data_IF_707884993791
#
_entry.id   IF_707884993791
#
_cell.length_a   1.000
_cell.length_b   1.000
_cell.length_c   1.000
_cell.angle_alpha   90.00
_cell.angle_beta   90.00
_cell.angle_gamma   90.00
#
_symmetry.space_group_name_H-M   'P 1'
#
loop_
_entity.id
_entity.type
_entity.pdbx_description
1 polymer ?
#
# COMPACT_ATOMS: atom_id res chain seq x y z
N UNK A 1 15.47 31.61 -24.15
CA UNK A 1 14.38 31.24 -23.09
C UNK A 1 13.86 30.07 -22.99
N UNK A 2 14.78 29.05 -21.70
CA UNK A 2 14.21 27.68 -21.76
C UNK A 2 13.32 28.10 -20.17
N UNK A 3 11.73 28.32 -20.10
CA UNK A 3 11.73 28.61 -18.49
C UNK A 3 11.56 26.86 -17.87
N UNK A 4 12.02 26.51 -16.79
CA UNK A 4 12.15 24.96 -15.98
C UNK A 4 10.99 25.37 -16.15
N UNK A 5 10.28 24.04 -16.53
CA UNK A 5 8.53 23.99 -16.20
C UNK A 5 8.72 23.56 -14.75
N UNK A 6 8.16 24.12 -14.27
CA UNK A 6 7.84 23.23 -12.24
C UNK A 6 7.49 21.76 -12.36
N UNK A 7 8.24 20.90 -12.43
CA UNK A 7 7.95 19.62 -12.26
C UNK A 7 6.70 19.39 -11.10
N UNK A 8 5.38 19.19 -12.05
CA UNK A 8 4.49 19.00 -10.65
C UNK A 8 5.22 18.14 -9.86
N UNK A 9 5.03 18.20 -7.97
CA UNK A 9 5.54 17.35 -6.90
C UNK A 9 4.71 15.89 -7.24
N UNK A 10 5.35 15.44 -7.62
CA UNK A 10 4.73 13.79 -7.23
C UNK A 10 4.20 13.61 -6.56
N UNK A 11 2.99 12.78 -6.44
CA UNK A 11 2.13 12.07 -5.32
C UNK A 11 2.72 10.97 -4.59
N UNK A 12 3.41 11.46 -3.23
CA UNK A 12 3.68 10.01 -2.47
C UNK A 12 3.07 9.26 -1.65
N UNK A 13 2.74 7.84 -1.31
CA UNK A 13 2.05 7.08 -0.34
C UNK A 13 2.62 6.07 -0.07
N UNK A 14 2.01 5.92 1.20
CA UNK A 14 3.24 4.93 2.17
C UNK A 14 2.27 3.54 2.97
N UNK A 15 2.58 2.56 3.02
CA UNK A 15 1.66 1.45 3.39
C UNK A 15 3.03 1.38 4.98
N UNK A 16 2.50 1.22 5.98
CA UNK A 16 2.99 1.05 7.08
C UNK A 16 2.45 -0.51 7.32
N UNK A 17 3.63 -1.33 7.32
CA UNK A 17 3.44 -2.72 7.73
C UNK A 17 4.32 -3.25 8.56
N UNK A 18 4.81 -2.36 9.98
CA UNK A 18 5.44 -2.70 10.86
C UNK A 18 4.66 -4.00 11.74
N UNK A 19 3.66 -3.72 12.46
CA UNK A 19 2.85 -4.76 13.27
C UNK A 19 3.06 -6.40 12.43
N UNK A 20 2.48 -6.44 11.07
CA UNK A 20 2.62 -7.83 10.39
C UNK A 20 4.45 -8.66 10.10
N UNK A 21 5.42 -7.38 10.22
CA UNK A 21 6.61 -7.93 9.57
C UNK A 21 7.28 -8.22 11.07
N UNK A 22 7.06 -7.75 11.96
CA UNK A 22 7.62 -7.95 13.14
C UNK A 22 7.57 -9.08 13.83
N UNK A 23 6.26 -9.64 13.54
CA UNK A 23 4.90 -10.70 13.89
C UNK A 23 5.58 -11.84 12.50
N UNK A 24 6.66 -11.82 11.94
CA UNK A 24 6.90 -12.21 10.80
C UNK A 24 5.65 -13.04 10.17
N UNK A 25 4.50 -12.68 10.07
CA UNK A 25 3.04 -12.88 9.19
C UNK A 25 3.36 -12.38 7.60
N UNK A 26 3.99 -11.95 7.20
CA UNK A 26 4.33 -10.47 6.20
C UNK A 26 5.49 -10.31 5.71
N UNK A 27 6.03 -11.10 4.84
CA UNK A 27 7.24 -10.37 3.64
C UNK A 27 6.90 -9.04 3.36
N UNK A 28 8.25 -7.35 3.03
CA UNK A 28 7.93 -6.88 2.76
C UNK A 28 8.57 -6.99 1.07
N UNK A 29 9.54 -7.55 0.99
CA UNK A 29 10.39 -7.74 -0.12
C UNK A 29 8.84 -8.13 -1.45
N UNK A 30 8.15 -9.37 -0.79
CA UNK A 30 7.03 -10.18 -1.79
C UNK A 30 6.04 -8.65 -2.17
N UNK A 31 5.45 -7.90 -1.09
CA UNK A 31 4.67 -7.03 -1.07
C UNK A 31 5.36 -5.62 -1.89
N UNK A 32 6.44 -5.58 -1.75
CA UNK A 32 7.00 -4.91 -3.16
C UNK A 32 7.07 -5.39 -4.63
N UNK A 33 7.63 -6.13 -4.27
CA UNK A 33 7.60 -7.09 -5.74
C UNK A 33 5.57 -7.17 -6.41
N UNK A 34 4.92 -7.77 -5.32
CA UNK A 34 4.06 -7.53 -6.03
C UNK A 34 3.21 -6.39 -6.18
N UNK A 35 3.40 -5.41 -5.94
CA UNK A 35 3.24 -3.84 -6.36
C UNK A 35 4.18 -3.26 -7.45
N UNK A 36 5.37 -3.66 -7.31
CA UNK A 36 6.06 -3.35 -8.88
C UNK A 36 5.25 -4.34 -10.17
N UNK A 37 4.68 -5.50 -9.66
CA UNK A 37 4.00 -5.97 -11.17
C UNK A 37 2.64 -6.20 -11.09
N UNK A 38 1.91 -5.10 -10.24
CA UNK A 38 0.29 -5.20 -10.23
C UNK A 38 0.02 -3.88 -10.12
N UNK A 39 0.84 -2.69 -10.11
CA UNK A 39 0.22 -1.53 -10.38
C UNK A 39 0.52 -0.77 -11.80
N UNK A 40 -0.78 -0.35 -12.63
CA UNK A 40 -1.19 0.09 -13.60
C UNK A 40 -0.47 1.23 -13.79
N UNK A 41 -0.01 1.22 -15.09
CA UNK A 41 0.00 2.41 -15.80
C UNK A 41 -0.36 2.41 -17.37
N UNK A 42 -1.34 3.74 -17.61
CA UNK A 42 -1.96 3.61 -18.98
C UNK A 42 -2.51 2.52 -19.02
N UNK A 43 -2.92 1.62 -18.65
CA UNK A 43 -4.01 0.56 -18.36
C UNK A 43 -2.84 -0.67 -18.31
N UNK A 44 -1.78 -1.25 -18.50
CA UNK A 44 -0.78 -1.95 -18.52
C UNK A 44 -0.26 -2.44 -17.00
N UNK A 45 -0.21 -2.99 -16.73
CA UNK A 45 0.82 -3.65 -15.85
C UNK A 45 1.76 -3.81 -15.34
N UNK A 46 2.68 -3.68 -14.54
CA UNK A 46 4.22 -3.77 -14.56
C UNK A 46 5.12 -3.21 -14.99
N UNK A 47 4.57 -2.16 -16.08
CA UNK A 47 5.31 -0.80 -16.89
C UNK A 47 4.99 0.36 -16.52
N UNK A 48 5.81 0.14 -14.75
CA UNK A 48 5.76 1.57 -14.35
C UNK A 48 6.97 2.76 -14.84
N UNK A 49 7.80 2.51 -15.73
CA UNK A 49 8.66 3.09 -16.37
C UNK A 49 9.04 4.28 -15.49
N UNK A 50 9.76 5.63 -15.43
CA UNK A 50 10.13 6.47 -14.65
C UNK A 50 8.43 7.13 -13.89
N UNK A 51 7.73 6.74 -13.99
CA UNK A 51 6.19 7.83 -13.70
C UNK A 51 5.81 6.81 -12.13
N UNK A 52 6.56 5.74 -11.98
CA UNK A 52 5.85 5.51 -10.93
C UNK A 52 7.56 4.90 -10.37
N UNK A 53 7.78 5.09 -8.68
CA UNK A 53 8.80 4.43 -7.63
C UNK A 53 8.03 3.59 -6.92
N UNK A 54 8.71 2.57 -6.58
CA UNK A 54 8.40 1.88 -5.50
C UNK A 54 9.41 1.94 -4.47
N UNK A 55 9.65 1.54 -3.19
CA UNK A 55 10.43 1.73 -2.50
C UNK A 55 10.44 1.16 -1.19
N UNK A 56 11.01 0.25 -0.34
CA UNK A 56 10.83 -0.25 0.84
C UNK A 56 11.89 0.22 2.03
N UNK A 57 10.96 0.32 2.96
CA UNK A 57 12.23 0.93 4.02
C UNK A 57 11.34 0.21 5.56
N UNK A 58 13.05 -0.98 6.06
CA UNK A 58 12.49 -1.86 7.07
C UNK A 58 11.06 -2.48 7.15
N UNK A 59 10.03 -1.69 7.61
CA UNK A 59 8.60 -1.99 7.74
C UNK A 59 7.73 -1.22 6.93
N UNK A 60 8.04 -0.30 6.14
CA UNK A 60 7.23 0.72 5.24
C UNK A 60 7.27 0.31 3.64
N UNK A 61 6.75 0.72 3.04
CA UNK A 61 6.95 0.65 1.35
C UNK A 61 6.37 2.20 1.15
N UNK A 62 6.98 2.78 0.39
CA UNK A 62 6.69 3.94 0.11
C UNK A 62 6.62 3.94 -1.52
N UNK A 63 4.77 4.59 -2.15
CA UNK A 63 4.81 5.12 -3.50
C UNK A 63 4.39 5.74 -3.88
N UNK A 64 6.15 6.78 -5.06
CA UNK A 64 5.87 7.92 -5.20
C UNK A 64 5.43 7.67 -6.97
N UNK A 65 4.44 8.84 -7.52
CA UNK A 65 4.24 8.75 -8.92
C UNK A 65 4.40 10.21 -8.94
N UNK A 66 4.81 10.32 -10.48
CA UNK A 66 5.11 11.39 -11.12
C UNK A 66 3.51 12.29 -12.21
N UNK A 67 2.68 10.60 -12.28
CA UNK A 67 1.35 10.38 -12.56
C UNK A 67 0.55 10.53 -11.83
N UNK A 68 -0.82 10.51 -12.17
CA UNK A 68 -2.29 10.85 -11.80
C UNK A 68 -2.04 9.06 -11.42
N UNK A 69 -1.56 9.07 -9.93
CA UNK A 69 -1.94 7.67 -9.15
C UNK A 69 -3.20 8.32 -7.51
N UNK A 70 -3.36 7.28 -7.20
CA UNK A 70 -4.72 7.77 -6.18
C UNK A 70 -4.11 6.37 -4.63
N UNK A 71 -3.80 6.88 -3.63
CA UNK A 71 -4.13 6.23 -2.65
C UNK A 71 -5.28 5.31 -2.41
N UNK A 72 -6.28 5.39 -2.80
CA UNK A 72 -7.29 3.89 -2.77
C UNK A 72 -7.08 3.02 -3.90
N UNK A 73 -5.96 3.54 -4.98
CA UNK A 73 -5.77 2.41 -5.21
C UNK A 73 -4.77 1.46 -5.10
N UNK A 74 -3.61 1.73 -3.75
CA UNK A 74 -2.80 1.27 -3.27
C UNK A 74 -3.38 0.60 -2.39
N UNK A 75 -4.59 0.81 -1.43
CA UNK A 75 -5.32 0.01 -0.60
C UNK A 75 -6.25 -0.86 -1.20
N UNK A 76 -6.44 -1.35 -2.78
CA UNK A 76 -6.56 -2.17 -3.39
C UNK A 76 -6.22 -3.34 -3.66
N UNK A 77 -4.59 -2.68 -3.99
CA UNK A 77 -3.79 -3.35 -4.41
C UNK A 77 -3.37 -4.30 -2.92
N UNK A 78 -2.62 -3.91 -1.45
CA UNK A 78 -2.73 -4.74 -0.36
C UNK A 78 -3.80 -5.14 -0.09
N UNK A 79 -4.89 -4.74 -0.49
CA UNK A 79 -5.74 -6.17 0.12
C UNK A 79 -6.09 -7.09 -0.53
N UNK A 80 -5.70 -6.69 -2.19
CA UNK A 80 -5.59 -8.10 -2.90
C UNK A 80 -4.49 -8.82 -2.16
N UNK A 81 -3.52 -8.57 -2.28
CA UNK A 81 -2.14 -8.96 -1.49
C UNK A 81 -2.47 -9.91 -0.07
N UNK A 82 -3.38 -9.40 0.55
CA UNK A 82 -3.45 -10.13 2.23
C UNK A 82 -4.58 -11.10 1.70
N UNK A 83 -5.61 -11.04 0.55
CA UNK A 83 -6.22 -12.22 -0.01
C UNK A 83 -5.54 -13.04 -0.62
N UNK A 84 -4.48 -13.16 -1.32
CA UNK A 84 -3.97 -13.93 -1.41
C UNK A 84 -2.83 -15.00 -1.07
N UNK A 85 -2.69 -13.85 -0.03
CA UNK A 85 -1.81 -14.82 1.16
C UNK A 85 -2.41 -15.41 2.50
N UNK A 86 -3.79 -15.00 2.22
CA UNK A 86 -5.01 -15.89 2.98
C UNK A 86 -4.84 -14.94 4.24
N UNK A 87 -4.33 -13.89 4.93
CA UNK A 87 -4.07 -12.95 6.24
C UNK A 87 -5.41 -11.83 5.89
N UNK A 88 -6.22 -12.29 5.40
CA UNK A 88 -7.55 -11.03 5.14
C UNK A 88 -8.16 -11.01 6.96
N UNK A 89 -8.32 -11.89 7.51
CA UNK A 89 -9.30 -12.59 8.49
C UNK A 89 -8.38 -11.85 9.81
N UNK A 90 -7.32 -11.17 9.78
CA UNK A 90 -6.65 -10.30 11.03
C UNK A 90 -6.13 -9.28 10.30
N UNK A 91 -5.87 -9.15 9.10
CA UNK A 91 -5.47 -7.84 9.08
C UNK A 91 -6.36 -7.35 8.08
N UNK A 92 -6.58 -5.53 8.64
CA UNK A 92 -7.13 -4.31 7.70
C UNK A 92 -6.38 -3.20 7.31
N UNK A 93 -6.67 -3.04 6.44
CA UNK A 93 -5.99 -1.65 5.97
C UNK A 93 -6.73 -0.44 5.89
N UNK A 94 -6.13 0.16 7.04
CA UNK A 94 -6.75 1.73 7.25
C UNK A 94 -5.72 2.54 7.03
N UNK A 95 -6.17 3.71 7.44
CA UNK A 95 -5.85 5.05 7.03
C UNK A 95 -5.47 5.62 7.75
N UNK A 96 -3.95 6.10 8.04
CA UNK A 96 -3.83 6.55 9.47
C UNK A 96 -4.11 8.10 10.03
N UNK A 97 -4.27 8.28 11.14
CA UNK A 97 -4.90 9.60 11.29
C UNK A 97 -4.00 10.45 11.54
N UNK A 98 -2.68 9.69 11.30
CA UNK A 98 -1.74 11.30 11.45
C UNK A 98 -1.44 12.25 10.08
N UNK A 99 -1.29 11.05 9.37
CA UNK A 99 -0.83 11.35 7.92
C UNK A 99 -1.92 11.05 6.56
N UNK A 100 -2.34 11.48 5.81
CA UNK A 100 -3.03 11.73 5.12
C UNK A 100 -3.02 10.60 3.73
N UNK A 101 -1.75 10.40 3.63
CA UNK A 101 -1.12 9.92 2.63
C UNK A 101 -0.29 8.10 3.04
N UNK A 102 -0.65 8.06 4.44
CA UNK A 102 -0.30 6.99 5.06
C UNK A 102 -1.32 5.66 5.36
N UNK A 103 -1.08 4.10 4.91
CA UNK A 103 -2.26 3.64 5.39
C UNK A 103 -1.24 2.69 5.90
N UNK A 104 -1.92 2.37 7.05
CA UNK A 104 -1.34 1.22 8.14
C UNK A 104 -1.77 -0.12 7.81
N UNK A 105 -1.16 -1.34 8.16
CA UNK A 105 -1.84 -2.24 8.46
C UNK A 105 -2.34 -3.07 10.08
N UNK A 106 -3.29 -2.57 10.08
CA UNK A 106 -3.93 -3.34 11.63
C UNK A 106 -4.40 -4.53 12.10
N UNK A 107 -4.60 -5.23 13.18
CA UNK A 107 -5.33 -6.16 13.42
C UNK A 107 -6.62 -5.76 13.82
N UNK A 108 -7.44 -6.73 13.17
CA UNK A 108 -8.63 -6.58 13.82
C UNK A 108 -8.70 -6.89 15.73
N UNK A 109 -9.36 -6.21 15.94
CA UNK A 109 -9.40 -6.57 17.99
C UNK A 109 -10.63 -7.11 18.37
N UNK A 110 -10.01 -8.79 18.18
CA UNK A 110 -11.17 -10.10 18.18
C UNK A 110 -11.70 -9.75 19.11
N UNK A 111 -11.76 -9.34 20.40
CA UNK A 111 -12.47 -8.94 21.64
C UNK A 111 -13.65 -8.22 21.16
N UNK A 112 -13.85 -7.42 19.97
CA UNK A 112 -15.06 -6.71 19.67
C UNK A 112 -15.65 -7.64 18.51
N UNK A 113 -15.48 -8.70 18.18
CA UNK A 113 -16.49 -9.38 16.62
C UNK A 113 -16.84 -10.72 17.14
N UNK A 114 -16.28 -11.41 18.12
CA UNK A 114 -17.13 -12.32 18.95
C UNK A 114 -18.99 -12.06 19.21
N UNK A 115 -19.67 -10.59 19.56
CA UNK A 115 -20.55 -10.22 20.04
C UNK A 115 -21.69 -10.24 18.85
N UNK A 116 -20.87 -10.31 17.53
CA UNK A 116 -21.85 -9.72 15.85
C UNK A 116 -21.91 -10.98 15.07
N UNK A 117 -21.55 -12.67 15.54
CA UNK A 117 -22.68 -14.00 14.83
C UNK A 117 -23.12 -14.64 15.77
N UNK A 118 -24.22 -13.83 16.25
CA UNK A 118 -25.67 -14.11 17.08
C UNK A 118 -26.31 -13.26 16.18
N UNK A 119 -27.46 -13.69 15.18
CA UNK A 119 -28.71 -13.13 14.86
C UNK A 119 -28.46 -12.29 13.80
#
# INVERSE_FOLDING_TARGET
MSGAKGKKKGASFVIDCAKPVEDKIMDIASLEKFLQERIKVGGKAGALGDSITVTRDKSKITVTSDSNFSKRYLKYLTKKYLKKHNVRDWLRVIASNKERSVYELRYFNIAENEGEEED
#
